data_IF_875887557902
#
_entry.id   IF_875887557902
#
_cell.length_a   1.000
_cell.length_b   1.000
_cell.length_c   1.000
_cell.angle_alpha   90.00
_cell.angle_beta   90.00
_cell.angle_gamma   90.00
#
_symmetry.space_group_name_H-M   'P 1'
#
loop_
_entity.id
_entity.type
_entity.pdbx_description
1 polymer ?
#
# COMPACT_ATOMS: atom_id res chain seq x y z
N UNK A 1 31.33 -3.29 72.46
CA UNK A 1 31.21 -3.98 71.13
C UNK A 1 30.13 -3.10 70.15
N UNK A 2 30.44 -2.69 69.19
CA UNK A 2 29.62 -1.71 68.16
C UNK A 2 29.06 -2.68 66.98
N UNK A 3 27.84 -3.03 67.17
CA UNK A 3 26.45 -3.51 66.23
C UNK A 3 26.87 -2.48 65.05
N UNK A 4 27.54 -3.07 64.10
CA UNK A 4 27.01 -2.20 62.50
C UNK A 4 26.03 -2.79 61.86
N UNK A 5 24.83 -2.06 61.65
CA UNK A 5 23.65 -2.12 61.11
C UNK A 5 23.81 -2.37 59.36
N UNK A 6 23.68 -3.27 58.86
CA UNK A 6 24.00 -3.22 56.69
C UNK A 6 22.74 -2.83 56.30
N UNK A 7 22.42 -2.06 55.91
CA UNK A 7 21.48 -1.45 55.31
C UNK A 7 21.60 -1.87 53.63
N UNK A 8 20.29 -2.62 53.62
CA UNK A 8 20.03 -3.68 52.54
C UNK A 8 19.01 -3.00 51.34
N UNK A 9 19.27 -1.76 50.66
CA UNK A 9 18.49 -1.23 49.65
C UNK A 9 18.00 -1.81 48.64
N UNK A 10 16.74 -2.63 49.00
CA UNK A 10 15.96 -3.61 47.31
C UNK A 10 15.84 -2.34 46.28
N UNK A 11 16.38 -2.86 45.46
CA UNK A 11 15.87 -2.12 44.13
C UNK A 11 14.83 -2.79 43.66
N UNK A 12 14.11 -1.30 43.71
CA UNK A 12 12.70 -1.78 42.73
C UNK A 12 12.96 -1.87 41.30
N UNK A 13 12.79 -3.31 41.16
CA UNK A 13 12.20 -3.40 39.57
C UNK A 13 11.49 -2.70 38.75
N UNK A 14 12.09 -2.03 37.72
CA UNK A 14 11.03 -1.34 36.60
C UNK A 14 9.82 -1.94 36.22
N UNK A 15 9.23 -1.54 36.07
CA UNK A 15 7.83 -2.81 35.80
C UNK A 15 7.96 -2.56 33.75
N UNK A 16 8.55 -3.37 33.29
CA UNK A 16 8.60 -2.97 31.76
C UNK A 16 6.84 -2.74 31.22
N UNK A 17 6.47 -1.31 31.08
CA UNK A 17 4.70 -1.00 30.45
C UNK A 17 5.00 -2.55 28.99
N UNK A 18 3.92 -3.44 29.38
CA UNK A 18 4.16 -4.71 28.01
C UNK A 18 2.65 -3.49 26.90
N UNK A 19 3.56 -3.11 26.10
CA UNK A 19 3.18 -1.97 24.65
C UNK A 19 1.53 -2.78 24.61
N UNK A 20 0.79 -2.36 24.32
CA UNK A 20 -0.70 -2.95 24.08
C UNK A 20 -0.58 -3.19 22.65
N UNK A 21 -0.56 -4.29 22.47
CA UNK A 21 -0.67 -3.94 20.64
C UNK A 21 -1.69 -3.46 20.13
N UNK A 22 -1.52 -3.09 18.84
CA UNK A 22 -2.08 -2.35 17.72
C UNK A 22 -3.26 -3.48 17.20
N UNK A 23 -4.67 -3.17 17.40
CA UNK A 23 -5.92 -3.86 17.26
C UNK A 23 -5.53 -3.95 15.24
N UNK A 24 -5.64 -5.03 15.00
CA UNK A 24 -5.94 -5.66 13.53
C UNK A 24 -6.66 -4.75 12.42
N UNK A 25 -7.64 -4.49 13.19
CA UNK A 25 -8.44 -3.28 12.25
C UNK A 25 -7.88 -2.06 11.63
N UNK A 26 -6.96 -1.70 13.08
CA UNK A 26 -6.43 -0.25 12.71
C UNK A 26 -5.16 -0.66 11.94
N UNK A 27 -4.02 -1.99 11.89
CA UNK A 27 -3.28 -2.32 11.57
C UNK A 27 -3.29 -2.17 9.93
N UNK A 28 -4.63 -2.45 9.75
CA UNK A 28 -4.53 -3.21 8.36
C UNK A 28 -5.51 -2.05 7.68
N UNK A 29 -5.89 -0.72 8.26
CA UNK A 29 -6.16 0.62 7.65
C UNK A 29 -4.83 1.20 7.42
N UNK A 30 -3.94 1.37 8.37
CA UNK A 30 -2.76 1.59 8.20
C UNK A 30 -1.51 1.41 7.06
N UNK A 31 -2.24 0.20 6.86
CA UNK A 31 -1.12 -0.67 5.90
C UNK A 31 -1.84 -0.45 4.62
N UNK A 32 -3.21 0.14 4.29
CA UNK A 32 -3.89 0.33 2.84
C UNK A 32 -3.36 1.52 2.60
N UNK A 33 -2.93 2.59 3.51
CA UNK A 33 -2.86 3.89 3.72
C UNK A 33 -1.02 3.82 3.18
N UNK A 34 -0.31 3.00 3.62
CA UNK A 34 0.80 2.56 3.50
C UNK A 34 1.19 2.06 1.89
N UNK A 35 0.30 1.39 1.39
CA UNK A 35 0.32 0.51 0.37
C UNK A 35 -0.32 1.75 -0.96
N UNK A 36 -1.42 2.57 -0.21
CA UNK A 36 -1.52 3.85 -1.21
C UNK A 36 -0.58 5.11 -1.66
N UNK A 37 0.59 5.10 -0.43
CA UNK A 37 1.40 6.07 -0.86
C UNK A 37 2.49 5.38 -1.73
N UNK A 38 3.27 4.12 -1.75
CA UNK A 38 3.61 3.23 -2.21
C UNK A 38 3.59 3.73 -3.63
N UNK A 39 2.16 3.13 -4.33
CA UNK A 39 1.66 3.19 -5.39
C UNK A 39 1.96 4.81 -5.99
N UNK A 40 1.53 5.79 -5.26
CA UNK A 40 1.44 7.34 -5.92
C UNK A 40 3.36 7.33 -6.21
N UNK A 41 3.96 6.80 -4.67
CA UNK A 41 5.20 6.90 -5.65
C UNK A 41 5.90 6.62 -6.12
N UNK A 42 5.51 4.86 -6.97
CA UNK A 42 5.72 4.36 -7.87
C UNK A 42 5.61 4.79 -9.19
N UNK A 43 4.15 5.59 -9.04
CA UNK A 43 3.41 6.02 -10.31
C UNK A 43 3.82 7.25 -10.94
N UNK A 44 4.95 8.07 -9.87
CA UNK A 44 5.62 9.22 -10.47
C UNK A 44 4.42 10.47 -10.47
N UNK A 45 3.39 10.70 -9.73
CA UNK A 45 2.18 11.67 -9.71
C UNK A 45 1.79 11.73 -10.93
N UNK A 46 1.68 10.68 -11.93
CA UNK A 46 1.13 10.28 -13.58
C UNK A 46 0.32 9.76 -13.34
N UNK A 47 -0.97 9.41 -14.57
CA UNK A 47 -2.03 8.87 -14.50
C UNK A 47 -1.23 7.49 -15.72
N UNK A 48 -1.21 6.46 -15.43
CA UNK A 48 -0.48 5.65 -15.95
C UNK A 48 -0.91 5.03 -17.74
N UNK A 49 -2.20 5.48 -17.80
CA UNK A 49 -3.02 5.43 -19.44
C UNK A 49 -2.65 6.51 -20.35
N UNK A 50 -3.22 7.66 -19.58
CA UNK A 50 -3.11 9.04 -19.90
C UNK A 50 -2.10 10.25 -19.66
N UNK A 51 -1.35 9.33 -19.32
CA UNK A 51 0.34 10.47 -18.38
C UNK A 51 -0.37 11.77 -18.29
N UNK A 52 -1.92 12.08 -17.30
CA UNK A 52 -2.49 13.42 -16.89
C UNK A 52 -1.38 13.45 -15.31
N UNK A 53 -0.80 14.99 -15.46
CA UNK A 53 -0.23 15.06 -13.99
C UNK A 53 -1.29 15.38 -12.62
N UNK A 54 -0.78 14.68 -11.19
CA UNK A 54 -1.87 15.37 -10.25
C UNK A 54 -1.91 16.43 -10.13
N UNK A 55 -3.36 16.85 -10.04
CA UNK A 55 -3.69 18.54 -9.50
C UNK A 55 -4.01 19.31 -11.16
N UNK A 56 -3.43 18.75 -12.04
CA UNK A 56 -3.42 19.13 -13.50
C UNK A 56 -4.81 19.26 -13.69
N UNK A 57 -5.97 20.63 -14.29
CA UNK A 57 -6.84 20.76 -14.37
C UNK A 57 -7.60 20.10 -15.83
N UNK A 58 -8.64 18.76 -15.58
CA UNK A 58 -8.93 18.45 -16.44
C UNK A 58 -9.93 19.09 -17.93
N UNK A 59 -9.39 19.61 -18.90
CA UNK A 59 -10.52 20.25 -19.89
C UNK A 59 -11.60 19.94 -19.62
N UNK A 60 -12.40 18.94 -19.69
CA UNK A 60 -13.54 18.37 -19.73
C UNK A 60 -14.24 18.75 -18.57
N UNK A 61 -13.87 19.05 -17.70
CA UNK A 61 -14.38 19.09 -16.22
C UNK A 61 -14.23 20.23 -15.77
N UNK A 62 -12.86 21.34 -15.89
CA UNK A 62 -12.40 22.30 -15.32
C UNK A 62 -12.23 22.26 -13.70
N UNK A 63 -11.89 21.06 -13.54
CA UNK A 63 -11.59 20.27 -11.87
C UNK A 63 -10.15 19.63 -11.93
N UNK A 64 -9.26 20.50 -10.86
CA UNK A 64 -8.24 19.46 -10.61
C UNK A 64 -8.42 17.66 -10.86
N UNK A 65 -7.29 17.57 -11.23
CA UNK A 65 -7.51 15.81 -11.19
C UNK A 65 -6.79 15.23 -10.61
N UNK A 66 -6.81 14.88 -9.16
CA UNK A 66 -6.09 13.96 -8.36
C UNK A 66 -6.11 12.38 -8.54
N UNK A 67 -4.76 11.91 -8.67
CA UNK A 67 -4.67 10.54 -9.19
C UNK A 67 -5.69 9.36 -8.07
N UNK A 68 -5.55 8.26 -8.20
CA UNK A 68 -6.09 7.75 -7.62
C UNK A 68 -5.30 6.05 -7.58
N UNK A 69 -4.78 5.12 -6.69
CA UNK A 69 -4.37 4.21 -6.72
C UNK A 69 -5.47 2.75 -6.93
N UNK A 70 -5.41 2.14 -7.74
CA UNK A 70 -6.23 1.41 -8.48
C UNK A 70 -5.83 -0.15 -7.84
N UNK A 71 -6.45 -0.98 -7.68
CA UNK A 71 -5.74 -2.64 -7.64
C UNK A 71 -6.28 -2.87 -8.93
N UNK A 72 -5.11 -3.65 -9.58
CA UNK A 72 -5.37 -4.14 -10.62
C UNK A 72 -6.35 -5.72 -11.01
N UNK A 73 -5.77 -6.50 -9.68
CA UNK A 73 -6.77 -7.71 -9.15
C UNK A 73 -7.41 -7.02 -7.63
N UNK A 74 -8.33 -7.22 -7.39
CA UNK A 74 -9.26 -6.65 -6.76
C UNK A 74 -9.05 -7.20 -5.37
N UNK A 75 -8.71 -6.10 -4.41
CA UNK A 75 -8.09 -6.61 -2.51
C UNK A 75 -9.36 -7.53 -2.54
N UNK A 76 -10.69 -7.27 -2.05
CA UNK A 76 -11.81 -8.41 -1.84
C UNK A 76 -11.09 -9.88 -2.04
N UNK A 77 -11.03 -10.20 -3.79
CA UNK A 77 -11.06 -11.60 -3.98
C UNK A 77 -9.67 -11.92 -3.86
N UNK A 78 -8.41 -11.21 -3.95
CA UNK A 78 -6.90 -11.65 -4.17
C UNK A 78 -6.19 -11.38 -2.49
N UNK A 79 -6.54 -11.74 -1.63
CA UNK A 79 -5.66 -10.99 -0.09
C UNK A 79 -4.18 -11.15 -0.71
N UNK A 80 -3.40 -11.67 -0.95
CA UNK A 80 -1.92 -12.42 -1.15
C UNK A 80 -1.78 -10.65 -1.84
N UNK A 81 -2.53 -10.30 -2.46
CA UNK A 81 -1.93 -9.15 -3.88
C UNK A 81 -2.78 -7.83 -2.68
N UNK A 82 -3.20 -7.80 -1.78
CA UNK A 82 -4.30 -6.67 -1.02
C UNK A 82 -2.78 -5.56 -1.08
N UNK A 83 -1.96 -6.12 -0.22
CA UNK A 83 -0.95 -4.68 -0.24
C UNK A 83 0.36 -4.62 -0.35
N UNK A 84 0.00 -5.56 -2.01
CA UNK A 84 1.42 -5.55 -2.97
C UNK A 84 1.55 -4.01 -3.82
N UNK A 85 2.61 -3.32 -3.98
CA UNK A 85 2.23 -2.54 -4.39
C UNK A 85 2.47 -2.63 -5.89
N UNK A 86 3.15 -3.85 -6.56
CA UNK A 86 2.67 -4.23 -7.97
C UNK A 86 1.37 -4.51 -8.33
N UNK A 87 0.66 -5.00 -7.46
CA UNK A 87 -1.07 -4.79 -7.65
C UNK A 87 -1.48 -3.65 -7.69
N UNK A 88 -0.98 -2.44 -7.52
CA UNK A 88 -1.25 -0.70 -7.67
C UNK A 88 -0.98 -0.21 -8.75
N UNK A 89 -1.65 0.45 -9.44
CA UNK A 89 -1.75 0.83 -10.39
C UNK A 89 -2.18 2.32 -10.05
N UNK A 90 -1.45 4.00 -10.85
CA UNK A 90 -2.11 5.23 -10.59
C UNK A 90 -3.12 5.58 -11.61
N UNK A 91 -4.23 6.18 -11.46
CA UNK A 91 -4.92 6.30 -13.21
C UNK A 91 -5.67 7.61 -12.30
N UNK A 92 -6.11 8.56 -13.51
CA UNK A 92 -6.73 10.20 -12.68
C UNK A 92 -8.15 9.25 -12.96
N UNK A 93 -9.40 10.31 -12.64
CA UNK A 93 -10.49 9.82 -12.01
C UNK A 93 -11.14 9.35 -13.46
N UNK A 94 -10.80 9.66 -14.63
CA UNK A 94 -11.54 9.59 -16.19
C UNK A 94 -11.13 8.27 -16.20
N UNK A 95 -9.44 7.69 -16.33
CA UNK A 95 -9.07 6.27 -16.23
C UNK A 95 -9.55 6.03 -15.49
N UNK A 96 -9.74 5.86 -14.38
CA UNK A 96 -10.03 5.10 -12.86
C UNK A 96 -11.51 4.30 -13.25
N UNK A 97 -12.57 5.20 -13.11
CA UNK A 97 -13.82 5.54 -13.12
C UNK A 97 -14.59 6.00 -13.72
N UNK A 98 -14.38 7.14 -14.03
CA UNK A 98 -15.52 7.93 -15.43
C UNK A 98 -15.41 7.38 -16.66
N UNK A 99 -14.45 7.59 -17.60
CA UNK A 99 -14.22 7.42 -18.90
C UNK A 99 -15.15 6.27 -19.44
N UNK A 100 -15.31 6.12 -21.04
CA UNK A 100 -15.87 4.76 -21.35
C UNK A 100 -14.89 3.71 -21.36
N UNK A 101 -13.76 4.34 -21.43
CA UNK A 101 -12.66 3.46 -21.65
C UNK A 101 -11.98 3.20 -20.38
N UNK A 102 -12.44 3.07 -18.73
CA UNK A 102 -12.11 3.05 -17.47
C UNK A 102 -11.46 1.45 -16.71
N UNK A 103 -10.92 1.80 -15.85
CA UNK A 103 -10.38 0.35 -15.60
C UNK A 103 -11.60 -0.15 -14.95
N UNK A 104 -12.74 0.56 -14.34
CA UNK A 104 -13.83 0.01 -13.80
C UNK A 104 -15.36 -0.09 -15.32
N UNK A 105 -15.29 0.51 -15.98
CA UNK A 105 -16.32 -0.01 -16.54
C UNK A 105 -15.82 -0.32 -18.40
N UNK A 106 -14.62 -0.28 -18.42
CA UNK A 106 -13.85 -1.11 -19.34
C UNK A 106 -12.88 -2.11 -19.18
N UNK A 107 -13.51 -3.09 -18.24
CA UNK A 107 -12.43 -4.22 -18.30
C UNK A 107 -11.63 -5.02 -18.97
N UNK A 108 -12.57 -5.20 -20.32
CA UNK A 108 -11.79 -5.84 -21.23
C UNK A 108 -10.82 -4.98 -22.14
N UNK A 109 -10.77 -3.34 -22.20
CA UNK A 109 -10.00 -3.02 -22.39
C UNK A 109 -8.65 -2.57 -21.69
N UNK A 110 -9.15 -2.52 -20.16
CA UNK A 110 -8.37 -2.13 -19.35
C UNK A 110 -6.91 -3.63 -19.36
N UNK A 111 -7.57 -4.55 -19.01
CA UNK A 111 -6.99 -6.04 -19.52
C UNK A 111 -5.96 -5.96 -20.93
N UNK A 112 -6.71 -5.50 -22.03
CA UNK A 112 -5.83 -5.24 -23.09
C UNK A 112 -4.68 -4.48 -22.75
N UNK A 113 -4.87 -3.34 -22.40
CA UNK A 113 -4.53 -2.25 -22.19
C UNK A 113 -3.28 -2.64 -21.04
N UNK A 114 -3.21 -3.06 -20.13
CA UNK A 114 -2.14 -3.87 -19.39
C UNK A 114 -1.21 -5.10 -19.76
N UNK A 115 -1.87 -5.34 -20.90
CA UNK A 115 -1.36 -6.54 -21.63
C UNK A 115 0.20 -6.05 -22.10
N UNK A 116 -0.48 -5.03 -22.94
CA UNK A 116 0.40 -4.12 -24.28
C UNK A 116 0.77 -3.10 -23.90
N UNK A 117 1.34 -2.83 -22.38
CA UNK A 117 1.72 -1.57 -22.27
C UNK A 117 2.39 -1.55 -20.56
N UNK A 118 2.04 -2.64 -19.66
CA UNK A 118 2.69 -2.86 -18.70
C UNK A 118 2.42 -4.66 -18.29
N UNK A 119 3.24 -5.15 -19.38
CA UNK A 119 3.20 -6.68 -19.17
C UNK A 119 4.01 -6.93 -18.24
N UNK A 120 4.45 -6.48 -18.14
CA UNK A 120 5.34 -7.13 -16.63
C UNK A 120 4.86 -7.51 -15.39
N UNK A 121 4.07 -6.32 -15.13
CA UNK A 121 3.18 -6.17 -13.84
C UNK A 121 2.05 -6.88 -13.74
N UNK A 122 1.46 -7.38 -15.59
CA UNK A 122 -0.12 -8.13 -15.46
C UNK A 122 0.69 -9.83 -15.37
N UNK A 123 1.81 -9.75 -15.55
CA UNK A 123 2.03 -11.33 -15.71
C UNK A 123 2.55 -11.34 -13.99
N UNK A 124 3.17 -10.51 -13.33
CA UNK A 124 3.37 -10.77 -11.91
C UNK A 124 2.07 -10.93 -11.48
N UNK A 125 1.12 -9.85 -11.56
CA UNK A 125 -0.13 -9.96 -10.73
C UNK A 125 -1.04 -11.52 -11.10
N UNK A 126 -0.73 -12.26 -12.04
CA UNK A 126 -1.31 -13.27 -12.52
C UNK A 126 -0.85 -14.49 -11.91
N UNK A 127 0.47 -14.41 -11.72
CA UNK A 127 0.99 -15.38 -10.92
C UNK A 127 0.85 -15.68 -9.42
N UNK A 128 1.05 -14.22 -8.40
CA UNK A 128 0.49 -14.28 -7.43
C UNK A 128 -0.81 -14.29 -6.81
N UNK A 129 -1.84 -14.38 -7.97
CA UNK A 129 -3.00 -13.93 -7.67
C UNK A 129 -3.16 -15.35 -7.09
N UNK A 130 -2.97 -16.54 -6.95
CA UNK A 130 -3.40 -17.70 -6.56
C UNK A 130 -2.80 -18.21 -5.09
N UNK A 131 -1.97 -17.58 -4.45
CA UNK A 131 -0.96 -17.14 -3.73
C UNK A 131 -2.31 -17.35 -2.46
N UNK A 132 -1.92 -18.07 -1.40
CA UNK A 132 -2.85 -18.23 -0.50
C UNK A 132 -2.17 -17.46 1.14
N UNK A 133 -2.62 -16.25 1.45
CA UNK A 133 -1.84 -15.59 3.02
C UNK A 133 -3.01 -15.70 3.80
N UNK A 134 -2.33 -15.51 5.21
CA UNK A 134 -3.32 -15.63 5.90
C UNK A 134 -3.09 -13.78 6.65
N UNK A 135 -4.11 -12.41 6.15
CA UNK A 135 -4.55 -11.26 6.65
C UNK A 135 -4.52 -11.24 8.15
N UNK A 136 -4.90 -12.60 8.49
CA UNK A 136 -5.11 -11.89 10.20
C UNK A 136 -3.53 -12.33 11.20
N UNK A 137 -2.83 -13.00 10.34
CA UNK A 137 -2.05 -12.99 10.79
C UNK A 137 -0.73 -11.56 11.27
N UNK A 138 -0.39 -11.87 12.36
CA UNK A 138 0.49 -10.29 12.62
C UNK A 138 1.86 -10.30 12.06
N UNK A 139 2.03 -11.54 11.47
CA UNK A 139 4.12 -11.41 11.08
C UNK A 139 3.80 -11.31 9.86
N UNK A 140 3.04 -11.74 8.88
CA UNK A 140 2.92 -11.69 8.28
C UNK A 140 2.63 -9.92 7.79
N UNK A 141 1.49 -9.44 8.22
CA UNK A 141 1.20 -7.85 8.23
C UNK A 141 2.63 -7.00 8.36
N UNK A 142 3.56 -7.21 9.41
CA UNK A 142 4.68 -6.57 9.86
C UNK A 142 5.50 -7.04 9.02
N UNK A 143 5.65 -7.93 8.10
CA UNK A 143 6.87 -8.18 6.64
C UNK A 143 6.16 -7.14 5.97
N UNK A 144 5.04 -7.27 5.75
CA UNK A 144 3.97 -6.27 4.64
C UNK A 144 4.13 -5.33 5.04
N UNK A 145 4.01 -4.72 6.26
CA UNK A 145 4.93 -2.81 6.30
C UNK A 145 6.07 -2.38 5.90
N UNK A 146 7.26 -3.63 7.10
CA UNK A 146 8.25 -3.04 6.08
C UNK A 146 8.81 -2.94 4.88
N UNK A 147 8.17 -3.73 4.23
CA UNK A 147 8.26 -3.89 2.30
C UNK A 147 7.72 -2.76 2.10
N UNK A 148 6.14 -2.23 2.32
CA UNK A 148 5.62 -1.02 1.52
C UNK A 148 6.32 0.17 2.96
N UNK A 149 7.09 0.14 3.66
CA UNK A 149 8.39 1.46 3.68
C UNK A 149 8.89 1.80 3.05
N UNK A 150 9.74 0.24 2.52
CA UNK A 150 11.25 0.35 2.11
C UNK A 150 11.15 0.57 0.56
N UNK A 151 9.83 0.40 0.26
CA UNK A 151 9.29 1.10 -1.34
C UNK A 151 9.25 2.39 -1.15
N UNK A 152 8.58 2.60 -0.24
CA UNK A 152 8.51 4.13 0.07
C UNK A 152 9.69 5.00 -0.39
N UNK A 153 10.60 4.42 0.71
CA UNK A 153 11.89 5.10 1.15
C UNK A 153 13.01 4.87 -0.18
N UNK A 154 13.19 4.16 -0.94
CA UNK A 154 13.69 3.82 -2.48
C UNK A 154 13.38 4.67 -3.09
N UNK A 155 11.76 4.74 -3.38
CA UNK A 155 11.62 5.66 -4.33
C UNK A 155 11.56 7.29 -4.16
N UNK A 156 11.98 7.73 -2.68
CA UNK A 156 12.20 8.76 -2.11
C UNK A 156 13.52 9.45 -2.60
N UNK A 157 14.63 8.50 -2.96
CA UNK A 157 16.02 8.63 -3.14
C UNK A 157 16.52 8.61 -4.70
N UNK A 158 15.12 7.94 -5.63
CA UNK A 158 15.88 8.07 -6.96
C UNK A 158 14.77 9.26 -7.35
N UNK A 159 14.28 10.40 -6.67
CA UNK A 159 13.01 11.53 -7.26
C UNK A 159 13.91 12.81 -6.90
#
# INVERSE_FOLDING_TARGET
MRKTKVDTKAKKSKKVKKTKLEPLPKKRRRLMRLWTEAVHKMGGSKCAVCGRVHGEVDPKTGKPSYMNAHHIEPRATCPALRYDPMNGILLCPSCHKFGRNSAHKGMIWFITWLMNYRREQYDYVLVKRDEVVNINDREYLDAVEKTLRETISDQDKEG
#
